data_IF_873181254403
#
_entry.id   IF_873181254403
#
_cell.length_a   1.000
_cell.length_b   1.000
_cell.length_c   1.000
_cell.angle_alpha   90.00
_cell.angle_beta   90.00
_cell.angle_gamma   90.00
#
_symmetry.space_group_name_H-M   'P 1'
#
loop_
_entity.id
_entity.type
_entity.pdbx_description
1 polymer ?
#
# COMPACT_ATOMS: atom_id res chain seq x y z
N UNK A 1 -34.28 -1.00 15.11
CA UNK A 1 -33.44 -2.43 14.45
C UNK A 1 -33.01 -2.37 13.70
N UNK A 2 -32.17 -1.01 12.57
CA UNK A 2 -31.99 -1.16 11.33
C UNK A 2 -30.88 -2.15 11.31
N UNK A 3 -31.28 -3.06 11.07
CA UNK A 3 -29.96 -4.18 10.06
C UNK A 3 -28.73 -3.62 9.78
N UNK A 4 -27.69 -3.20 9.96
CA UNK A 4 -26.57 -2.95 9.50
C UNK A 4 -26.34 -4.13 8.09
N UNK A 5 -26.62 -3.39 6.96
CA UNK A 5 -26.47 -3.69 5.40
C UNK A 5 -24.57 -3.09 5.66
N UNK A 6 -23.56 -3.63 5.90
CA UNK A 6 -22.45 -3.59 5.51
C UNK A 6 -22.61 -4.12 4.04
N UNK A 7 -22.82 -3.59 3.26
CA UNK A 7 -22.62 -3.51 1.98
C UNK A 7 -20.66 -3.42 1.34
N UNK A 8 -20.32 -4.86 1.55
CA UNK A 8 -18.68 -4.64 1.34
C UNK A 8 -19.05 -3.42 -0.41
N UNK A 9 -17.86 -2.56 0.04
CA UNK A 9 -17.80 -1.35 -1.35
C UNK A 9 -16.23 -2.47 -2.06
N UNK A 10 -16.63 -3.35 -2.73
CA UNK A 10 -15.87 -3.68 -4.05
C UNK A 10 -15.63 -2.61 -5.13
N UNK A 11 -16.03 -1.60 -5.00
CA UNK A 11 -15.63 -0.36 -5.89
C UNK A 11 -14.43 0.67 -5.38
N UNK A 12 -13.91 0.20 -4.11
CA UNK A 12 -12.74 0.31 -3.85
C UNK A 12 -11.32 0.03 -4.69
N UNK A 13 -11.53 -1.53 -5.65
CA UNK A 13 -10.34 -1.71 -5.67
C UNK A 13 -10.48 -1.00 -6.97
N UNK A 14 -10.95 -0.47 -7.90
CA UNK A 14 -11.48 0.29 -8.56
C UNK A 14 -11.28 1.58 -8.89
N UNK A 15 -11.41 2.41 -7.73
CA UNK A 15 -10.85 3.73 -7.36
C UNK A 15 -9.67 4.16 -7.59
N UNK A 16 -9.05 4.24 -8.55
CA UNK A 16 -8.18 5.27 -9.01
C UNK A 16 -7.48 6.36 -8.49
N UNK A 17 -6.31 6.55 -8.01
CA UNK A 17 -5.39 5.80 -8.67
C UNK A 17 -4.78 4.75 -7.38
N UNK A 18 -5.17 5.32 -6.17
CA UNK A 18 -4.85 4.48 -4.95
C UNK A 18 -5.24 3.10 -4.37
N UNK A 19 -6.63 2.57 -4.67
CA UNK A 19 -7.35 1.64 -4.50
C UNK A 19 -7.03 0.47 -5.81
N UNK A 20 -6.47 1.17 -6.88
CA UNK A 20 -5.78 0.55 -8.02
C UNK A 20 -4.89 -0.30 -7.69
N UNK A 21 -3.69 1.14 -6.86
CA UNK A 21 -2.09 0.36 -6.97
C UNK A 21 -2.20 -0.45 -5.79
N UNK A 22 -3.11 -0.28 -4.65
CA UNK A 22 -3.42 -1.48 -3.49
C UNK A 22 -3.58 -2.23 -3.84
N UNK A 23 -4.90 -2.93 -4.80
CA UNK A 23 -4.70 -3.96 -5.15
C UNK A 23 -3.45 -5.03 -6.39
N UNK A 24 -3.28 -3.73 -7.05
CA UNK A 24 -1.96 -4.42 -7.95
C UNK A 24 -0.87 -4.75 -7.22
N UNK A 25 -0.34 -3.95 -5.71
CA UNK A 25 0.39 -4.84 -4.75
C UNK A 25 0.03 -5.93 -4.38
N UNK A 26 -0.99 -6.39 -4.11
CA UNK A 26 -1.43 -7.49 -3.41
C UNK A 26 -1.41 -8.66 -4.17
N UNK A 27 -2.05 -8.19 -5.86
CA UNK A 27 -2.01 -9.14 -6.93
C UNK A 27 -0.29 -9.87 -7.14
N UNK A 28 0.28 -8.54 -7.56
CA UNK A 28 1.80 -8.94 -7.59
C UNK A 28 2.56 -9.84 -6.81
N UNK A 29 2.34 -9.55 -5.65
CA UNK A 29 2.75 -10.23 -4.23
C UNK A 29 2.57 -11.47 -4.14
N UNK A 30 1.13 -11.64 -4.27
CA UNK A 30 0.52 -12.89 -4.36
C UNK A 30 0.99 -13.61 -5.49
N UNK A 31 1.35 -12.85 -6.56
CA UNK A 31 2.24 -13.73 -7.92
C UNK A 31 3.11 -14.50 -7.65
N UNK A 32 4.18 -13.60 -6.94
CA UNK A 32 5.16 -13.94 -7.24
C UNK A 32 5.37 -15.07 -5.89
N UNK A 33 5.13 -14.98 -4.81
CA UNK A 33 4.27 -16.50 -3.96
C UNK A 33 3.97 -17.47 -5.18
N UNK A 34 3.26 -17.54 -5.49
CA UNK A 34 2.46 -18.54 -6.84
C UNK A 34 4.40 -18.99 -7.50
N UNK A 35 4.55 -18.18 -8.10
CA UNK A 35 5.64 -18.21 -9.08
C UNK A 35 6.78 -18.98 -8.13
N UNK A 36 7.30 -18.43 -7.02
CA UNK A 36 7.92 -19.60 -5.62
C UNK A 36 7.80 -20.57 -5.61
N UNK A 37 6.42 -20.64 -5.33
CA UNK A 37 5.73 -22.35 -5.20
C UNK A 37 5.94 -23.46 -5.67
N UNK A 38 5.35 -22.94 -7.25
CA UNK A 38 5.37 -23.37 -8.45
C UNK A 38 6.49 -24.14 -8.97
N UNK A 39 7.49 -23.24 -8.86
CA UNK A 39 9.53 -23.37 -9.28
C UNK A 39 9.64 -24.95 -9.15
N UNK A 40 10.51 -25.44 -10.41
CA UNK A 40 11.35 -26.74 -10.20
C UNK A 40 11.99 -26.85 -9.16
N UNK A 41 13.09 -25.82 -9.12
CA UNK A 41 13.66 -25.40 -7.92
C UNK A 41 13.89 -23.98 -8.08
N UNK A 42 14.72 -23.85 -6.72
CA UNK A 42 14.75 -22.24 -6.31
C UNK A 42 16.48 -21.89 -6.20
N UNK A 43 16.67 -21.14 -6.67
CA UNK A 43 18.13 -20.38 -6.38
C UNK A 43 18.36 -19.79 -4.91
N UNK A 44 19.90 -19.59 -4.43
CA UNK A 44 19.93 -18.98 -2.96
C UNK A 44 19.25 -17.53 -3.28
N UNK A 45 18.59 -17.03 -2.57
CA UNK A 45 17.89 -15.61 -2.45
C UNK A 45 16.68 -16.09 -2.08
N UNK A 46 16.64 -16.55 -3.06
CA UNK A 46 14.93 -17.00 -3.33
C UNK A 46 13.84 -16.66 -2.21
N UNK A 47 14.60 -17.60 -1.24
CA UNK A 47 13.65 -17.21 0.37
C UNK A 47 13.69 -15.91 0.98
N UNK A 48 14.66 -14.87 0.38
CA UNK A 48 14.10 -13.48 0.61
C UNK A 48 13.29 -12.87 -0.10
N UNK A 49 13.61 -12.91 -1.88
CA UNK A 49 12.27 -12.57 -2.18
C UNK A 49 10.61 -13.20 -1.99
N UNK A 50 10.67 -13.87 -1.67
CA UNK A 50 9.43 -14.91 -1.32
C UNK A 50 8.95 -14.77 0.27
N UNK A 51 9.25 -14.22 1.44
CA UNK A 51 9.65 -13.82 2.97
C UNK A 51 8.73 -12.08 2.49
N UNK A 52 9.54 -11.64 1.47
CA UNK A 52 9.36 -10.08 0.73
C UNK A 52 8.01 -9.79 0.53
N UNK A 53 7.69 -10.59 -0.52
CA UNK A 53 6.24 -11.21 -0.70
C UNK A 53 5.25 -11.34 -0.28
N UNK A 54 5.84 -12.49 0.88
CA UNK A 54 4.46 -12.97 1.53
C UNK A 54 4.09 -12.03 2.40
N UNK A 55 4.94 -11.51 3.36
CA UNK A 55 4.86 -10.07 4.05
C UNK A 55 4.20 -9.12 3.61
N UNK A 56 4.68 -8.56 2.37
CA UNK A 56 3.72 -7.49 1.50
C UNK A 56 2.31 -7.55 0.87
N UNK A 57 2.22 -9.33 1.05
CA UNK A 57 0.72 -9.93 0.77
C UNK A 57 -0.04 -9.55 1.47
N UNK A 58 0.10 -10.24 2.91
CA UNK A 58 -0.87 -10.34 3.84
C UNK A 58 -0.87 -8.25 4.68
N UNK A 59 0.31 -7.59 4.07
CA UNK A 59 -0.08 -6.36 5.07
C UNK A 59 -1.11 -5.82 3.98
N UNK A 60 -1.30 -6.38 2.52
CA UNK A 60 -1.75 -5.29 1.74
C UNK A 60 -3.39 -6.18 1.69
N UNK A 61 -3.15 -7.24 1.81
CA UNK A 61 -4.76 -8.07 1.85
C UNK A 61 -5.73 -7.10 3.03
N UNK A 62 -4.91 -7.34 4.44
CA UNK A 62 -5.32 -6.44 5.73
C UNK A 62 -6.03 -5.46 5.03
N UNK A 63 -5.10 -4.02 4.50
CA UNK A 63 -5.73 -3.17 4.48
C UNK A 63 -6.48 -2.90 3.36
N UNK A 64 -7.11 -3.98 2.38
CA UNK A 64 -7.68 -3.97 1.25
C UNK A 64 -8.67 -4.03 1.97
N UNK A 65 -9.23 -5.47 2.91
CA UNK A 65 -10.22 -5.87 3.32
C UNK A 65 -11.09 -4.73 4.51
N UNK A 66 -9.72 -3.92 5.50
CA UNK A 66 -10.21 -2.58 6.22
C UNK A 66 -10.88 -1.64 5.32
N UNK A 67 -10.60 -1.35 4.07
CA UNK A 67 -11.57 -0.70 3.22
C UNK A 67 -12.64 -1.29 2.37
N UNK A 68 -12.58 -2.71 2.31
CA UNK A 68 -13.65 -3.11 1.48
C UNK A 68 -15.13 -3.48 2.21
N UNK A 69 -14.50 -3.68 3.83
CA UNK A 69 -15.70 -3.66 4.77
C UNK A 69 -16.20 -2.13 5.01
N UNK A 70 -15.22 -1.43 4.68
CA UNK A 70 -15.89 0.19 4.96
C UNK A 70 -15.43 0.89 6.70
N UNK A 71 -14.65 0.06 7.31
CA UNK A 71 -14.23 0.00 8.43
C UNK A 71 -13.29 1.35 8.92
N UNK A 72 -13.08 1.91 7.33
CA UNK A 72 -12.27 2.90 7.24
C UNK A 72 -13.31 3.93 7.47
N UNK A 73 -14.29 4.23 7.11
CA UNK A 73 -15.56 5.54 7.53
C UNK A 73 -16.27 4.76 9.09
N UNK A 74 -16.22 3.95 9.15
CA UNK A 74 -16.56 3.90 10.67
C UNK A 74 -15.71 4.07 11.32
N UNK A 75 -15.58 5.57 12.43
CA UNK A 75 -14.75 5.56 13.42
C UNK A 75 -14.75 4.99 14.65
N UNK A 76 -13.88 3.71 14.15
CA UNK A 76 -13.06 2.92 14.91
C UNK A 76 -12.66 3.60 16.31
N UNK A 77 -13.36 4.17 17.03
CA UNK A 77 -12.17 5.02 17.84
C UNK A 77 -11.79 4.13 18.95
N UNK A 78 -10.60 4.00 19.33
CA UNK A 78 -9.59 2.81 19.80
C UNK A 78 -9.61 3.89 20.96
N UNK A 79 -9.40 3.16 22.39
CA UNK A 79 -9.23 3.66 23.62
C UNK A 79 -8.18 4.78 23.85
N UNK A 80 -8.64 6.02 23.93
CA UNK A 80 -7.76 7.49 23.62
C UNK A 80 -8.40 8.19 22.33
N UNK A 81 -9.30 7.68 21.92
CA UNK A 81 -9.75 8.76 20.81
C UNK A 81 -9.20 8.68 19.27
N UNK A 82 -8.12 7.79 19.40
CA UNK A 82 -7.40 7.36 17.48
C UNK A 82 -8.47 6.43 17.17
N UNK A 83 -8.35 7.06 15.93
CA UNK A 83 -9.31 6.50 14.64
C UNK A 83 -8.26 5.30 14.19
N UNK A 84 -8.86 3.92 13.98
CA UNK A 84 -8.08 3.08 13.83
C UNK A 84 -7.29 3.03 12.27
N UNK A 85 -8.11 3.95 11.42
CA UNK A 85 -7.64 3.98 10.10
C UNK A 85 -6.39 4.66 10.27
N UNK A 86 -6.16 5.62 11.17
CA UNK A 86 -4.89 6.27 11.00
C UNK A 86 -3.23 5.56 11.20
N UNK A 87 -3.18 4.72 12.34
CA UNK A 87 -2.25 3.97 11.53
C UNK A 87 -2.30 2.95 10.79
N UNK A 88 -3.57 2.82 10.09
CA UNK A 88 -3.27 1.92 8.82
C UNK A 88 -2.15 2.70 7.58
N UNK A 89 -2.67 3.72 7.71
CA UNK A 89 -2.11 4.59 6.47
C UNK A 89 -0.92 4.73 6.53
N UNK A 90 0.00 5.37 8.08
CA UNK A 90 0.88 5.16 8.21
C UNK A 90 1.67 4.00 7.85
N UNK A 91 0.91 3.46 8.01
CA UNK A 91 1.60 1.19 8.55
C UNK A 91 1.24 1.28 6.41
N UNK A 92 1.04 1.72 5.52
CA UNK A 92 1.45 1.44 3.86
C UNK A 92 1.82 2.08 3.64
N UNK A 93 2.56 3.57 3.72
CA UNK A 93 3.34 4.59 3.51
C UNK A 93 4.91 4.04 3.84
N UNK A 94 5.07 3.39 5.20
CA UNK A 94 6.38 3.01 5.92
C UNK A 94 6.73 1.49 5.04
N UNK A 95 5.50 0.95 5.17
CA UNK A 95 5.61 -0.33 4.34
C UNK A 95 6.34 0.09 2.76
N UNK A 96 5.35 0.63 2.02
CA UNK A 96 5.79 0.86 1.11
C UNK A 96 7.22 1.83 0.43
N UNK A 97 7.59 2.60 1.53
CA UNK A 97 9.01 2.90 1.14
C UNK A 97 10.11 1.83 1.03
N UNK A 98 9.91 1.01 2.66
CA UNK A 98 10.86 0.08 3.25
C UNK A 98 11.01 -0.94 1.64
N UNK A 99 9.61 -1.53 1.18
CA UNK A 99 9.74 -2.68 -0.09
C UNK A 99 9.97 -2.63 -1.15
N UNK A 100 9.77 -0.75 -1.58
CA UNK A 100 10.58 -0.56 -2.44
C UNK A 100 12.27 -0.89 -2.98
N UNK A 101 12.57 -0.09 -1.12
CA UNK A 101 13.90 -1.09 -1.59
C UNK A 101 14.14 -2.55 -1.38
N UNK A 102 13.42 -3.24 -0.56
CA UNK A 102 13.62 -4.70 -1.05
C UNK A 102 13.82 -5.22 -2.21
N UNK A 103 12.32 -4.92 -2.55
CA UNK A 103 11.79 -5.10 -4.42
C UNK A 103 12.54 -5.19 -4.94
N UNK A 104 12.96 -3.74 -4.66
CA UNK A 104 14.60 -3.40 -5.83
C UNK A 104 15.69 -4.52 -5.84
N UNK A 105 15.90 -5.17 -4.52
CA UNK A 105 17.31 -6.03 -4.15
C UNK A 105 16.50 -7.45 -4.73
N UNK A 106 15.59 -7.81 -4.65
CA UNK A 106 14.79 -8.79 -4.72
C UNK A 106 14.80 -8.79 -6.48
N UNK A 107 14.41 -7.74 -7.13
CA UNK A 107 14.49 -8.01 -8.93
C UNK A 107 15.79 -8.00 -9.29
N UNK A 108 17.11 -7.87 -8.54
CA UNK A 108 18.31 -7.83 -8.46
C UNK A 108 18.53 -9.38 -8.54
N UNK A 109 18.06 -9.76 -7.52
CA UNK A 109 18.21 -11.57 -7.02
C UNK A 109 17.85 -12.39 -8.14
N UNK A 110 16.94 -11.99 -8.63
CA UNK A 110 15.66 -12.69 -8.99
C UNK A 110 16.58 -12.93 -10.89
N UNK A 111 17.27 -11.63 -11.33
CA UNK A 111 17.06 -11.45 -12.40
C UNK A 111 19.21 -12.21 -12.58
N UNK A 112 19.69 -12.72 -11.21
CA UNK A 112 21.04 -13.25 -10.95
C UNK A 112 20.44 -14.56 -11.81
N UNK A 113 19.03 -15.00 -10.98
CA UNK A 113 18.82 -16.30 -11.04
C UNK A 113 18.22 -16.14 -12.79
N UNK A 114 17.72 -15.91 -13.23
CA UNK A 114 17.45 -15.50 -14.78
C UNK A 114 18.34 -15.50 -15.62
N UNK A 115 19.85 -15.56 -15.29
CA UNK A 115 21.06 -15.40 -16.01
C UNK A 115 21.67 -16.82 -15.80
N UNK A 116 21.37 -17.70 -14.71
CA UNK A 116 21.97 -18.55 -14.19
C UNK A 116 21.11 -19.57 -14.91
N UNK A 117 19.91 -19.29 -14.89
CA UNK A 117 18.63 -20.17 -15.29
C UNK A 117 19.29 -20.67 -16.73
N UNK A 118 19.54 -20.17 -17.91
CA UNK A 118 20.43 -20.39 -19.15
C UNK A 118 21.24 -21.46 -19.31
N UNK A 119 21.05 -21.95 -18.06
CA UNK A 119 22.46 -23.39 -17.80
C UNK A 119 21.25 -24.68 -17.82
N UNK A 120 20.03 -24.48 -17.22
CA UNK A 120 19.15 -25.30 -16.94
C UNK A 120 18.39 -25.76 -18.03
N UNK A 121 16.86 -25.47 -17.31
CA UNK A 121 15.28 -25.90 -18.69
C UNK A 121 14.51 -25.10 -18.83
N UNK A 122 14.09 -24.78 -19.59
CA UNK A 122 13.60 -23.43 -20.63
C UNK A 122 12.13 -23.23 -19.40
N UNK A 123 11.73 -24.22 -18.84
CA UNK A 123 10.52 -24.05 -17.56
C UNK A 123 11.03 -22.84 -16.62
N UNK A 124 12.58 -22.87 -16.20
CA UNK A 124 13.28 -22.11 -15.46
C UNK A 124 13.22 -20.74 -15.63
N UNK A 125 13.85 -20.81 -16.91
CA UNK A 125 14.32 -19.11 -17.26
C UNK A 125 12.52 -18.44 -17.52
N UNK A 126 11.93 -19.26 -17.65
CA UNK A 126 10.40 -18.57 -17.92
C UNK A 126 9.75 -18.20 -16.24
N UNK A 127 9.84 -19.24 -15.57
CA UNK A 127 9.79 -18.36 -13.89
C UNK A 127 10.74 -17.59 -13.40
N UNK A 128 11.97 -17.53 -13.50
CA UNK A 128 12.73 -16.20 -13.17
C UNK A 128 12.31 -14.79 -14.09
N UNK A 129 12.09 -14.77 -15.36
CA UNK A 129 11.88 -14.32 -16.14
C UNK A 129 10.29 -13.52 -15.50
N UNK A 130 9.30 -14.11 -15.53
CA UNK A 130 8.05 -13.68 -14.77
C UNK A 130 8.36 -13.26 -13.57
N UNK A 131 8.99 -13.47 -12.19
CA UNK A 131 9.35 -13.51 -11.18
C UNK A 131 10.02 -11.98 -10.91
N UNK A 132 11.31 -11.76 -12.16
CA UNK A 132 11.99 -10.76 -12.14
C UNK A 132 10.86 -9.05 -12.49
N UNK A 133 10.26 -9.38 -13.56
CA UNK A 133 8.95 -8.58 -13.78
C UNK A 133 8.06 -8.30 -12.88
N UNK A 134 7.95 -9.21 -11.98
CA UNK A 134 6.83 -8.91 -11.15
C UNK A 134 7.50 -8.46 -9.54
N UNK A 135 8.80 -8.56 -9.26
CA UNK A 135 9.24 -7.87 -8.65
C UNK A 135 9.44 -6.33 -8.97
N UNK A 136 10.15 -6.07 -10.29
CA UNK A 136 9.88 -5.23 -10.40
C UNK A 136 8.77 -4.15 -10.71
N UNK A 137 7.64 -5.11 -10.56
CA UNK A 137 6.77 -3.77 -10.97
C UNK A 137 5.52 -3.87 -9.57
N UNK A 138 6.09 -4.84 -8.45
CA UNK A 138 5.96 -4.71 -7.14
C UNK A 138 7.02 -2.94 -6.58
N UNK A 139 8.02 -2.99 -6.80
CA UNK A 139 8.94 -2.00 -6.72
C UNK A 139 8.60 -0.93 -6.65
N UNK A 140 7.58 -0.77 -8.16
CA UNK A 140 7.59 0.40 -8.85
C UNK A 140 6.08 0.80 -7.97
N UNK A 141 4.91 -0.31 -8.17
CA UNK A 141 3.81 0.10 -7.20
C UNK A 141 4.04 0.72 -6.16
N UNK A 142 4.79 0.18 -5.00
CA UNK A 142 5.60 0.49 -3.93
C UNK A 142 5.96 1.67 -3.79
N UNK A 143 6.60 2.28 -4.81
CA UNK A 143 7.35 3.79 -5.03
C UNK A 143 6.07 4.47 -5.15
N UNK A 144 5.28 4.37 -6.42
CA UNK A 144 3.74 5.10 -6.73
C UNK A 144 3.01 5.35 -5.35
N UNK A 145 2.64 4.23 -4.63
CA UNK A 145 2.20 4.39 -3.99
C UNK A 145 2.90 5.51 -2.54
N UNK A 146 3.73 5.26 -1.92
CA UNK A 146 4.71 6.04 -1.55
C UNK A 146 4.93 7.47 -1.33
N UNK A 147 4.48 7.81 -2.72
CA UNK A 147 5.04 9.15 -3.51
C UNK A 147 3.55 9.89 -3.47
N UNK A 148 2.52 9.12 -3.97
CA UNK A 148 0.79 9.70 -3.42
C UNK A 148 0.47 9.77 -1.97
N UNK A 149 0.92 8.91 -1.24
CA UNK A 149 0.82 9.07 0.00
C UNK A 149 1.71 10.36 0.59
N UNK A 150 2.54 10.59 0.48
CA UNK A 150 4.12 11.93 0.90
C UNK A 150 3.13 13.11 -0.24
N UNK A 151 3.05 12.78 -0.84
CA UNK A 151 1.88 13.98 -1.41
C UNK A 151 0.42 14.35 -0.75
N UNK A 152 -0.21 13.40 -0.45
CA UNK A 152 -1.25 13.27 0.75
C UNK A 152 -0.95 14.08 1.73
N UNK A 153 0.54 13.81 2.62
CA UNK A 153 0.31 14.46 3.55
C UNK A 153 0.70 15.95 3.78
N UNK A 154 0.03 16.70 4.75
CA UNK A 154 -0.04 18.12 5.05
C UNK A 154 0.91 18.59 5.11
N UNK A 155 1.71 19.49 4.43
CA UNK A 155 3.43 20.39 4.61
C UNK A 155 4.29 19.11 4.80
N UNK A 156 3.78 18.22 3.87
CA UNK A 156 5.14 16.78 3.81
C UNK A 156 5.52 16.74 5.57
N UNK A 157 4.59 16.88 6.46
CA UNK A 157 4.73 16.47 7.66
C UNK A 157 4.38 15.00 7.92
N UNK A 158 5.15 13.92 7.29
CA UNK A 158 4.46 12.10 7.69
C UNK A 158 3.71 11.93 8.82
N UNK A 159 4.16 13.06 9.74
CA UNK A 159 3.08 12.61 11.03
C UNK A 159 1.78 13.14 10.55
N UNK A 160 1.33 14.48 9.91
CA UNK A 160 -0.18 14.43 9.60
C UNK A 160 -0.21 13.69 9.02
N UNK A 161 0.18 12.86 7.56
CA UNK A 161 -0.54 11.60 7.48
C UNK A 161 -1.50 10.83 8.19
N UNK A 162 -1.25 10.82 9.51
CA UNK A 162 -2.18 10.22 10.39
C UNK A 162 -3.88 11.28 10.71
N UNK A 163 -3.73 12.35 9.95
CA UNK A 163 -5.44 12.67 9.99
C UNK A 163 -5.85 12.76 7.99
N UNK A 164 -5.09 11.92 7.62
CA UNK A 164 -5.76 11.81 5.73
C UNK A 164 -6.15 10.61 6.04
N UNK A 165 -7.39 10.21 5.36
CA UNK A 165 -7.85 9.32 5.19
C UNK A 165 -8.27 9.44 3.18
N UNK A 166 -7.50 8.59 2.43
CA UNK A 166 -7.82 8.56 1.28
C UNK A 166 -8.54 7.38 0.18
N UNK A 167 -9.11 7.69 -0.26
CA UNK A 167 -10.24 7.20 -0.57
C UNK A 167 -10.49 7.32 -2.37
N UNK A 168 -9.50 6.22 -3.20
CA UNK A 168 -9.23 7.01 -4.07
C UNK A 168 -8.86 7.96 -4.64
N UNK A 169 -9.69 9.28 -5.56
CA UNK A 169 -9.49 10.07 -5.69
C UNK A 169 -9.04 11.25 -4.72
N UNK A 170 -10.39 11.13 -3.49
CA UNK A 170 -10.53 12.05 -2.52
C UNK A 170 -9.82 11.92 -1.02
N UNK A 171 -9.15 12.78 -0.89
CA UNK A 171 -8.45 12.92 0.66
C UNK A 171 -9.50 13.82 1.43
N UNK A 172 -9.88 13.02 2.36
CA UNK A 172 -10.29 13.21 3.26
C UNK A 172 -9.87 13.90 4.78
N UNK A 173 -9.77 14.84 5.32
CA UNK A 173 -9.20 14.97 6.46
C UNK A 173 -10.33 14.63 7.74
N UNK A 174 -9.91 13.97 8.55
CA UNK A 174 -10.59 13.80 9.77
C UNK A 174 -10.75 14.91 11.01
N UNK A 175 -12.26 15.97 10.23
CA UNK A 175 -12.17 17.05 11.39
C UNK A 175 -12.91 16.36 12.45
N UNK A 176 -11.35 16.35 13.65
CA UNK A 176 -12.26 15.81 14.79
C UNK A 176 -10.02 15.95 15.70
N UNK A 177 -10.02 16.47 16.28
CA UNK A 177 -8.50 16.81 17.45
C UNK A 177 -7.36 17.81 16.71
N UNK A 178 -7.38 18.23 15.48
CA UNK A 178 -6.20 19.10 15.08
C UNK A 178 -6.97 20.32 15.59
N UNK A 179 -6.01 20.92 16.31
CA UNK A 179 -7.00 22.44 16.52
C UNK A 179 -6.52 23.81 15.10
N UNK A 180 -8.32 24.10 14.65
CA UNK A 180 -8.02 25.03 13.89
C UNK A 180 -7.30 26.43 13.85
N UNK A 181 -5.79 26.43 12.79
CA UNK A 181 -5.76 27.43 12.81
C UNK A 181 -6.63 28.60 11.96
N UNK A 182 -7.30 29.33 12.89
CA UNK A 182 -8.30 30.45 12.07
C UNK A 182 -7.19 31.12 11.11
N UNK A 183 -7.89 31.41 10.22
CA UNK A 183 -6.97 32.56 9.38
C UNK A 183 -7.49 34.00 10.37
N UNK A 184 -6.11 34.51 10.36
CA UNK A 184 -6.37 35.48 11.30
C UNK A 184 -7.29 37.07 10.55
N UNK A 185 -8.43 36.95 11.61
CA UNK A 185 -9.42 38.09 10.60
C UNK A 185 -8.93 39.47 10.70
N UNK A 186 -8.43 40.53 9.71
CA UNK A 186 -8.26 41.51 9.43
C UNK A 186 -9.24 42.57 10.14
N UNK A 187 -8.76 43.30 10.92
CA UNK A 187 -9.79 44.37 11.38
C UNK A 187 -10.72 45.05 10.82
N UNK A 188 -11.92 44.86 11.53
CA UNK A 188 -12.96 45.26 10.24
C UNK A 188 -13.35 47.17 10.97
N UNK A 189 -12.72 47.69 10.18
CA UNK A 189 -12.82 49.15 10.67
C UNK A 189 -14.72 49.62 9.99
N UNK A 190 -15.43 49.97 11.31
CA UNK A 190 -16.63 49.96 11.00
C UNK A 190 -16.70 51.36 10.39
N UNK A 191 -17.58 51.87 9.48
CA UNK A 191 -17.82 52.79 8.53
C UNK A 191 -18.91 53.98 10.09
N UNK A 192 -18.51 55.00 9.95
CA UNK A 192 -19.01 56.11 10.48
C UNK A 192 -20.43 56.55 9.75
#
# INVERSE_FOLDING_TARGET
MDATRTNADWAFISKKPFGFLMSLQTGLSLFIVLLVLFAPFVFEGVSFVSACAFTLFFSSLIYNLFHIMGWNRKVLQLPGGINVFVPCTLWVFAFSVIFFFLFSFDTLICLVGFFDSFRFTVRLIITYFFLSLACAGTAFVCLRLGILLFRAAPNSQILALTTVLIDGEKTSRMEGSAPQFTPATSPTSNPV
#
